data_IF_752356318146
#
_entry.id   IF_752356318146
#
_cell.length_a   1.000
_cell.length_b   1.000
_cell.length_c   1.000
_cell.angle_alpha   90.00
_cell.angle_beta   90.00
_cell.angle_gamma   90.00
#
_symmetry.space_group_name_H-M   'P 1'
#
loop_
_entity.id
_entity.type
_entity.pdbx_description
1 polymer ?
#
# COMPACT_ATOMS: atom_id res chain seq x y z
N UNK A 1 -11.14 13.63 14.90
CA UNK A 1 -11.02 13.99 13.88
C UNK A 1 -12.80 14.56 12.98
N UNK A 2 -13.39 15.17 12.81
CA UNK A 2 -14.48 14.81 12.15
C UNK A 2 -14.01 14.60 10.23
N UNK A 3 -15.01 13.12 10.51
CA UNK A 3 -14.70 12.88 8.70
C UNK A 3 -15.91 13.43 8.08
N UNK A 4 -16.87 14.50 8.55
CA UNK A 4 -17.77 15.39 7.74
C UNK A 4 -17.00 15.59 6.79
N UNK A 5 -17.25 15.48 5.23
CA UNK A 5 -16.63 15.80 4.14
C UNK A 5 -16.73 18.22 4.30
N UNK A 6 -16.58 18.76 3.54
CA UNK A 6 -16.85 19.99 3.59
C UNK A 6 -16.21 19.87 2.13
N UNK A 7 -17.43 20.14 1.15
CA UNK A 7 -17.16 19.83 0.08
C UNK A 7 -16.76 20.97 -0.57
N UNK A 8 -16.31 22.42 0.03
CA UNK A 8 -15.92 23.25 -0.12
C UNK A 8 -14.54 22.96 -0.06
N UNK A 9 -13.94 22.32 0.38
CA UNK A 9 -12.21 21.90 0.59
C UNK A 9 -11.62 20.83 -0.61
N UNK A 10 -10.56 21.52 -1.11
CA UNK A 10 -10.06 20.87 -2.33
C UNK A 10 -8.98 20.15 -1.85
N UNK A 11 -8.65 20.02 -0.68
CA UNK A 11 -7.49 19.37 0.19
C UNK A 11 -7.80 18.49 1.49
N UNK A 12 -7.35 17.27 1.85
CA UNK A 12 -7.28 16.37 2.62
C UNK A 12 -6.10 16.27 3.09
N UNK A 13 -5.78 16.73 4.44
CA UNK A 13 -4.38 15.90 5.36
C UNK A 13 -4.77 14.93 6.25
N UNK A 14 -3.35 13.95 5.87
CA UNK A 14 -3.16 12.99 6.97
C UNK A 14 -1.66 12.70 7.57
N UNK A 15 -2.17 12.24 8.72
CA UNK A 15 -0.78 12.47 9.68
C UNK A 15 -0.35 10.58 9.91
N UNK A 16 0.09 10.23 8.71
CA UNK A 16 0.64 9.09 9.03
C UNK A 16 0.34 7.91 10.35
N UNK A 17 1.64 8.11 10.57
CA UNK A 17 2.20 7.74 11.76
C UNK A 17 1.41 8.43 13.13
N UNK A 18 0.09 8.91 13.05
CA UNK A 18 -0.86 8.94 13.53
C UNK A 18 -1.99 8.41 13.61
N UNK A 19 -1.96 7.74 12.50
CA UNK A 19 -3.28 6.73 12.25
C UNK A 19 -3.12 5.64 13.16
N UNK A 20 -4.32 5.03 13.67
CA UNK A 20 -3.87 3.70 14.25
C UNK A 20 -4.01 2.59 13.38
N UNK A 21 -2.47 1.88 13.78
CA UNK A 21 -2.46 0.66 12.79
C UNK A 21 -3.63 -0.48 12.64
N UNK A 22 -3.60 -1.01 11.65
CA UNK A 22 -4.55 -2.29 11.41
C UNK A 22 -4.09 -3.71 10.99
N UNK A 23 -4.31 -4.83 11.81
CA UNK A 23 -3.32 -5.93 10.85
C UNK A 23 -3.39 -5.75 9.27
N UNK A 24 -2.60 -6.47 8.61
CA UNK A 24 -2.57 -7.34 7.50
C UNK A 24 -2.44 -8.42 7.42
N UNK A 25 -1.78 -9.14 6.14
CA UNK A 25 -1.50 -10.27 5.74
C UNK A 25 0.25 -10.34 6.19
N UNK A 26 0.67 -8.77 5.77
CA UNK A 26 1.80 -8.70 5.56
C UNK A 26 2.78 -8.08 6.89
N UNK A 27 1.71 -7.58 7.64
CA UNK A 27 2.03 -7.16 9.05
C UNK A 27 0.82 -5.92 9.62
N UNK A 28 1.22 -4.74 9.71
CA UNK A 28 0.41 -4.07 10.25
C UNK A 28 0.48 -3.11 9.06
N UNK A 29 -0.65 -1.82 9.13
CA UNK A 29 -0.77 -0.79 7.94
C UNK A 29 -1.79 0.12 8.63
N UNK A 30 -1.23 1.37 7.83
CA UNK A 30 -1.81 2.52 8.59
C UNK A 30 -2.53 3.10 7.46
N UNK A 31 -3.98 3.64 7.02
CA UNK A 31 -4.18 4.01 5.46
C UNK A 31 -4.91 5.52 5.76
N UNK A 32 -4.49 6.34 4.49
CA UNK A 32 -4.76 7.90 4.72
C UNK A 32 -5.92 7.78 3.67
N UNK A 33 -6.89 8.92 3.70
CA UNK A 33 -8.18 8.74 2.42
C UNK A 33 -8.50 7.96 1.90
N UNK A 34 -9.07 6.75 3.03
CA UNK A 34 -9.91 5.95 2.53
C UNK A 34 -11.03 6.58 3.42
N UNK A 35 -12.20 6.66 2.07
CA UNK A 35 -13.15 7.49 2.29
C UNK A 35 -13.91 6.80 1.20
N UNK A 36 -15.66 7.21 0.94
CA UNK A 36 -16.50 6.70 0.08
C UNK A 36 -16.49 7.82 -1.35
N UNK A 37 -16.48 9.07 -0.69
CA UNK A 37 -15.77 10.28 -1.76
C UNK A 37 -14.86 10.26 -2.32
N UNK A 38 -13.63 9.77 -2.61
CA UNK A 38 -12.58 9.46 -2.39
C UNK A 38 -12.17 8.11 -3.62
N UNK A 39 -12.69 7.91 -5.07
CA UNK A 39 -11.82 7.14 -5.79
C UNK A 39 -10.27 7.01 -6.80
N UNK A 40 -10.06 8.25 -5.98
CA UNK A 40 -8.80 8.50 -7.22
C UNK A 40 -7.36 7.89 -6.36
N UNK A 41 -7.11 7.52 -5.02
CA UNK A 41 -5.70 7.15 -4.39
C UNK A 41 -6.35 6.80 -3.36
N UNK A 42 -5.35 6.11 -2.24
CA UNK A 42 -4.94 6.03 -1.30
C UNK A 42 -3.64 5.56 -0.90
N UNK A 43 -3.24 5.99 0.47
CA UNK A 43 -2.00 5.74 1.04
C UNK A 43 -1.64 4.90 2.51
N UNK A 44 -1.40 4.13 1.98
CA UNK A 44 -0.76 3.34 3.22
C UNK A 44 0.84 3.08 3.69
N UNK A 45 1.06 2.95 5.08
CA UNK A 45 2.24 2.73 5.31
C UNK A 45 2.08 1.44 5.96
N UNK A 46 2.63 0.61 5.45
CA UNK A 46 2.73 -0.87 5.83
C UNK A 46 4.30 -1.17 6.68
N UNK A 47 4.04 -1.62 7.69
CA UNK A 47 5.35 -2.24 8.46
C UNK A 47 4.94 -3.94 7.90
N UNK A 48 6.14 -4.30 7.01
CA UNK A 48 5.96 -5.72 6.60
C UNK A 48 6.84 -6.62 7.66
N UNK A 49 6.61 -7.49 8.38
CA UNK A 49 7.11 -8.34 9.09
C UNK A 49 6.80 -10.03 9.15
N UNK A 50 5.77 -10.35 8.16
CA UNK A 50 5.49 -11.67 8.03
C UNK A 50 5.67 -12.15 6.12
N UNK A 51 5.62 -13.20 6.20
CA UNK A 51 5.66 -13.64 3.83
C UNK A 51 4.14 -13.67 4.33
N UNK A 52 3.25 -12.82 3.29
CA UNK A 52 2.13 -12.55 2.60
C UNK A 52 2.41 -13.67 1.69
N UNK A 53 1.49 -14.23 1.06
CA UNK A 53 1.08 -15.11 -0.22
C UNK A 53 0.98 -14.09 -1.45
N UNK A 54 1.86 -14.32 -2.52
CA UNK A 54 1.18 -13.84 -3.65
C UNK A 54 0.25 -13.99 -4.14
N UNK A 55 0.01 -12.58 -4.46
CA UNK A 55 -1.23 -11.86 -4.86
C UNK A 55 -1.38 -10.83 -5.82
N UNK A 56 -2.31 -10.52 -6.28
CA UNK A 56 -2.22 -9.75 -7.72
C UNK A 56 -3.52 -8.90 -7.91
N UNK A 57 -3.64 -8.10 -8.21
CA UNK A 57 -4.96 -7.01 -8.42
C UNK A 57 -5.16 -6.74 -10.16
N UNK A 58 -6.34 -6.94 -10.53
CA UNK A 58 -7.31 -7.09 -11.15
C UNK A 58 -7.48 -5.34 -12.09
N UNK A 59 -7.84 -4.32 -11.28
CA UNK A 59 -8.02 -2.87 -11.44
C UNK A 59 -6.71 -2.08 -10.94
N UNK A 60 -6.49 -2.67 -10.04
CA UNK A 60 -5.01 -1.53 -8.88
C UNK A 60 -4.59 -1.77 -9.60
N UNK A 61 -3.12 -0.22 -9.52
CA UNK A 61 -1.72 -0.15 -9.87
C UNK A 61 -1.44 0.22 -8.43
N UNK A 62 -0.21 -0.54 -8.17
CA UNK A 62 0.32 0.07 -6.72
C UNK A 62 1.79 0.74 -7.14
N UNK A 63 1.95 1.49 -6.24
CA UNK A 63 3.43 2.03 -6.05
C UNK A 63 3.87 1.59 -4.87
N UNK A 64 5.29 1.60 -4.61
CA UNK A 64 5.64 1.29 -3.80
C UNK A 64 6.73 1.96 -3.50
N UNK A 65 7.22 2.63 -2.00
CA UNK A 65 8.02 2.73 -1.65
C UNK A 65 8.64 2.68 -0.35
N UNK A 66 9.96 2.02 -0.03
CA UNK A 66 10.64 1.74 0.72
C UNK A 66 11.27 2.79 1.61
N UNK A 67 11.11 2.85 2.64
CA UNK A 67 11.30 3.88 3.58
C UNK A 67 12.42 3.18 4.54
N UNK A 68 12.39 2.11 5.27
CA UNK A 68 13.35 1.51 5.80
C UNK A 68 13.65 0.16 5.97
N UNK A 69 14.70 -0.44 6.03
CA UNK A 69 15.03 -2.13 5.97
C UNK A 69 15.15 -2.52 4.73
N UNK A 70 15.34 -4.22 4.75
CA UNK A 70 16.15 -4.24 3.85
C UNK A 70 15.36 -5.44 3.30
N UNK A 71 14.90 -6.44 1.99
CA UNK A 71 14.62 -7.27 1.88
C UNK A 71 14.37 -7.55 0.21
N UNK A 72 13.40 -8.51 0.09
CA UNK A 72 13.38 -8.08 -1.62
C UNK A 72 11.55 -8.33 -2.15
N UNK A 73 11.48 -8.13 -3.18
CA UNK A 73 10.20 -8.25 -3.90
C UNK A 73 10.25 -9.14 -5.24
N UNK A 74 9.04 -10.08 -4.76
CA UNK A 74 8.75 -11.17 -5.89
C UNK A 74 7.97 -10.75 -6.89
N UNK A 75 8.09 -10.20 -8.13
CA UNK A 75 7.19 -9.87 -9.21
C UNK A 75 7.01 -10.80 -10.20
N UNK A 76 6.22 -11.22 -10.38
CA UNK A 76 6.03 -12.06 -11.79
C UNK A 76 6.99 -13.36 -11.36
N UNK A 77 7.86 -14.14 -10.82
CA UNK A 77 8.76 -15.11 -10.46
C UNK A 77 10.23 -14.21 -10.22
N UNK A 78 9.90 -12.88 -10.98
CA UNK A 78 11.75 -11.97 -10.91
C UNK A 78 11.69 -12.05 -9.21
N UNK A 79 12.95 -11.68 -8.45
CA UNK A 79 13.40 -11.26 -7.46
C UNK A 79 14.11 -10.31 -7.57
N UNK A 80 13.69 -8.67 -6.58
CA UNK A 80 13.98 -7.07 -7.34
C UNK A 80 14.74 -7.23 -5.52
N UNK A 81 15.77 -6.73 -4.86
CA UNK A 81 16.29 -6.27 -3.57
C UNK A 81 15.55 -5.42 -3.63
N UNK A 82 15.36 -4.74 -2.19
CA UNK A 82 14.51 -3.58 -1.54
C UNK A 82 15.37 -3.23 -0.91
N UNK A 83 15.86 -1.77 -0.74
CA UNK A 83 16.65 -1.15 0.43
C UNK A 83 15.95 0.54 0.14
N UNK A 84 16.01 1.09 1.11
CA UNK A 84 15.43 2.22 1.05
C UNK A 84 15.97 3.51 -0.25
N UNK A 85 14.46 3.86 -0.41
CA UNK A 85 14.33 4.86 -1.74
C UNK A 85 13.88 3.91 -3.03
N UNK A 86 14.19 2.48 -2.89
CA UNK A 86 13.66 1.61 -3.86
C UNK A 86 12.70 1.97 -4.08
N UNK A 87 11.97 2.26 -5.57
CA UNK A 87 10.13 2.42 -5.81
C UNK A 87 10.06 1.45 -7.00
N UNK A 88 8.64 1.05 -7.00
CA UNK A 88 8.19 -0.06 -7.68
C UNK A 88 7.03 0.09 -8.19
N UNK A 89 6.77 0.09 -9.93
CA UNK A 89 5.60 0.41 -10.47
C UNK A 89 4.76 -1.28 -10.55
N UNK A 90 3.72 -1.28 -9.88
CA UNK A 90 3.21 -2.83 -10.29
C UNK A 90 1.65 -2.58 -10.99
N UNK A 91 2.09 -3.13 -11.85
CA UNK A 91 0.63 -3.35 -13.20
C UNK A 91 -0.29 -3.96 -12.76
N UNK A 92 -1.62 -3.68 -13.14
CA UNK A 92 -2.34 -5.08 -12.88
C UNK A 92 -2.03 -6.22 -13.37
N UNK A 93 -2.34 -7.73 -12.76
CA UNK A 93 -2.10 -8.95 -12.99
C UNK A 93 -0.92 -8.95 -12.64
N UNK A 94 -0.06 -8.46 -12.65
CA UNK A 94 1.58 -8.56 -11.85
C UNK A 94 0.96 -9.19 -10.18
N UNK A 95 1.67 -10.41 -10.60
CA UNK A 95 2.14 -11.26 -8.90
C UNK A 95 3.17 -11.17 -8.33
N UNK A 96 3.20 -10.59 -6.98
CA UNK A 96 3.71 -10.28 -6.14
C UNK A 96 4.05 -10.33 -4.65
N UNK A 97 4.78 -10.21 -3.54
CA UNK A 97 4.72 -9.90 -2.64
C UNK A 97 6.10 -9.46 -2.04
N UNK A 98 6.25 -8.65 -1.01
CA UNK A 98 7.79 -8.37 -0.19
C UNK A 98 7.90 -9.08 0.50
N UNK A 99 9.00 -9.13 0.68
CA UNK A 99 9.69 -10.31 1.97
C UNK A 99 11.21 -9.39 2.52
N UNK A 100 10.86 -9.76 4.15
CA UNK A 100 11.76 -9.24 4.85
C UNK A 100 10.87 -8.41 6.00
N UNK A 101 11.96 -7.31 6.55
CA UNK A 101 11.39 -6.67 7.48
C UNK A 101 11.68 -5.10 6.95
N UNK A 102 10.41 -4.32 6.40
CA UNK A 102 10.32 -3.08 5.81
C UNK A 102 9.08 -2.20 5.99
N UNK A 103 9.49 -1.35 6.01
CA UNK A 103 8.52 -0.33 6.28
C UNK A 103 8.44 0.19 4.85
N UNK A 104 7.16 0.22 4.21
CA UNK A 104 7.21 1.12 2.94
C UNK A 104 5.81 1.67 2.95
N UNK A 105 5.37 2.90 2.01
CA UNK A 105 4.30 3.17 1.36
C UNK A 105 4.02 2.65 0.10
N UNK A 106 2.94 2.73 0.09
CA UNK A 106 1.73 2.03 -1.17
C UNK A 106 1.08 2.86 -1.35
N UNK A 107 1.10 3.05 -2.74
CA UNK A 107 -0.01 3.89 -3.24
C UNK A 107 -1.16 3.11 -4.35
N UNK A 108 -1.92 2.37 -3.49
CA UNK A 108 -2.84 2.40 -4.61
C UNK A 108 -4.32 3.16 -5.58
N UNK A 109 -3.87 2.78 -6.94
CA UNK A 109 -4.55 4.06 -8.08
C UNK A 109 -5.32 3.00 -8.84
N UNK A 110 -6.65 3.48 -8.75
CA UNK A 110 -7.50 3.40 -7.74
C UNK A 110 -7.57 3.70 -6.72
N UNK A 111 -8.46 3.81 -5.94
CA UNK A 111 -8.81 4.02 -4.44
C UNK A 111 -8.39 2.44 -3.70
N UNK A 112 -7.65 2.25 -2.81
CA UNK A 112 -7.67 0.97 -1.95
C UNK A 112 -8.97 -0.11 -2.11
N UNK A 113 -9.52 -1.15 -2.96
CA UNK A 113 -10.58 -1.95 -2.92
C UNK A 113 -9.71 -3.43 -2.39
N UNK A 114 -10.32 -3.70 -0.98
CA UNK A 114 -10.39 -5.00 -0.97
C UNK A 114 -10.64 -6.15 -1.30
N UNK A 115 -11.93 -5.65 -2.57
CA UNK A 115 -12.15 -6.59 -2.54
C UNK A 115 -11.45 -7.22 -3.84
N UNK A 116 -10.50 -6.45 -4.98
CA UNK A 116 -9.57 -6.97 -5.96
C UNK A 116 -7.95 -7.31 -5.43
N UNK A 117 -7.82 -7.97 -4.57
CA UNK A 117 -7.04 -8.87 -4.40
C UNK A 117 -6.97 -10.42 -4.34
N UNK A 118 -6.48 -10.84 -5.46
CA UNK A 118 -6.48 -12.51 -5.74
C UNK A 118 -5.29 -13.14 -5.53
N UNK A 119 -5.39 -14.36 -5.79
CA UNK A 119 -4.44 -15.21 -5.49
C UNK A 119 -4.18 -16.33 -6.42
#
# INVERSE_FOLDING_TARGET
>A
MSTTADTSTRYRVAQLDAIDAVPCPCGQTRRAFVADDNPVATIHMVDISADSRPHFHKKLTEIYLVLEGEGHMELDGDIVPLKPLTTVLIKPGCRHRAVGNLRIVNIPVPAFDPTDEHF
#
